data_IF_942604922684
#
_entry.id   IF_942604922684
#
_cell.length_a   1.000
_cell.length_b   1.000
_cell.length_c   1.000
_cell.angle_alpha   90.00
_cell.angle_beta   90.00
_cell.angle_gamma   90.00
#
_symmetry.space_group_name_H-M   'P 1'
#
loop_
_entity.id
_entity.type
_entity.pdbx_description
1 polymer ?
#
# COMPACT_ATOMS: atom_id res chain seq x y z
N UNK A 1 25.32 43.77 8.80
CA UNK A 1 25.05 42.72 9.84
C UNK A 1 23.37 42.10 9.78
N UNK A 2 22.50 42.95 10.08
CA UNK A 2 20.89 42.71 9.48
C UNK A 2 20.30 42.13 8.71
N UNK A 3 20.95 42.10 7.89
CA UNK A 3 20.31 40.92 6.61
C UNK A 3 21.13 39.58 6.98
N UNK A 4 22.62 39.30 7.33
CA UNK A 4 22.70 38.08 7.90
C UNK A 4 21.81 37.14 9.03
N UNK A 5 21.49 37.96 9.62
CA UNK A 5 20.12 37.95 10.81
C UNK A 5 18.93 37.45 10.21
N UNK A 6 18.60 38.09 9.30
CA UNK A 6 17.42 37.60 8.74
C UNK A 6 17.29 36.63 7.93
N UNK A 7 18.64 36.06 7.53
CA UNK A 7 18.56 35.03 6.75
C UNK A 7 18.57 33.94 7.56
N UNK A 8 19.37 34.08 8.59
CA UNK A 8 19.82 32.63 9.61
C UNK A 8 18.34 32.62 10.40
N UNK A 9 17.49 33.68 10.77
CA UNK A 9 15.88 32.69 11.15
C UNK A 9 15.19 32.51 10.32
N UNK A 10 15.11 33.00 8.51
CA UNK A 10 13.82 32.25 8.06
C UNK A 10 14.84 30.77 7.88
N UNK A 11 16.30 30.42 7.85
CA UNK A 11 16.67 29.27 7.52
C UNK A 11 16.13 28.31 8.70
N UNK A 12 16.14 28.78 9.91
CA UNK A 12 15.60 28.26 10.76
C UNK A 12 14.32 27.70 10.73
N UNK A 13 13.19 28.81 10.33
CA UNK A 13 11.79 28.46 10.13
C UNK A 13 11.42 27.79 8.97
N UNK A 14 12.43 27.79 8.15
CA UNK A 14 11.87 26.47 6.83
C UNK A 14 12.64 25.06 7.28
N UNK A 15 13.60 25.23 8.40
CA UNK A 15 13.94 23.76 8.91
C UNK A 15 13.10 22.91 10.02
N UNK A 16 12.44 23.91 10.70
CA UNK A 16 11.82 23.93 11.14
C UNK A 16 10.50 23.50 11.04
N UNK A 17 9.52 24.49 10.17
CA UNK A 17 8.76 23.32 9.25
C UNK A 17 8.46 21.86 8.44
N UNK A 18 9.78 21.98 7.74
CA UNK A 18 10.10 21.10 7.40
C UNK A 18 10.19 19.65 8.18
N UNK A 19 10.85 19.90 9.52
CA UNK A 19 11.10 18.78 10.22
C UNK A 19 9.47 17.98 10.58
N UNK A 20 8.52 19.69 11.01
CA UNK A 20 7.05 18.98 11.21
C UNK A 20 6.38 18.32 10.12
N UNK A 21 6.94 18.23 8.96
CA UNK A 21 6.26 17.63 7.85
C UNK A 21 6.13 16.09 7.54
N UNK A 22 5.80 15.49 8.96
CA UNK A 22 5.67 14.38 8.68
C UNK A 22 4.96 13.79 7.54
N UNK A 23 5.61 13.49 6.67
CA UNK A 23 5.05 12.34 5.12
C UNK A 23 3.74 11.35 5.88
N UNK A 24 2.70 12.15 4.69
CA UNK A 24 1.50 11.28 5.41
C UNK A 24 1.62 9.72 5.42
N UNK A 25 1.36 8.77 6.54
CA UNK A 25 1.66 7.40 6.34
C UNK A 25 0.47 7.05 4.88
N UNK A 26 0.97 6.67 3.98
CA UNK A 26 0.34 6.06 2.68
C UNK A 26 -0.02 4.42 2.24
N UNK A 27 -0.89 4.13 2.63
CA UNK A 27 -1.46 2.29 2.62
C UNK A 27 -1.56 2.50 0.90
N UNK A 28 -1.20 1.30 0.59
CA UNK A 28 -1.21 0.44 -0.62
C UNK A 28 -1.85 -0.58 -0.41
N UNK A 29 -2.42 -1.19 -1.21
CA UNK A 29 -3.16 -2.91 -1.69
C UNK A 29 -2.77 -3.00 -2.85
N UNK A 30 -2.22 -4.69 -2.60
CA UNK A 30 -1.77 -5.67 -3.53
C UNK A 30 -2.93 -6.54 -3.53
N UNK A 31 -3.31 -6.90 -4.33
CA UNK A 31 -4.20 -8.34 -4.54
C UNK A 31 -3.60 -9.00 -5.85
N UNK A 32 -3.32 -10.09 -5.56
CA UNK A 32 -3.32 -11.30 -6.60
C UNK A 32 -3.63 -12.72 -6.18
N UNK A 33 -4.34 -12.80 -6.75
CA UNK A 33 -5.43 -14.09 -6.41
C UNK A 33 -5.07 -15.41 -6.48
N UNK A 34 -3.78 -15.63 -7.82
CA UNK A 34 -2.68 -16.25 -7.22
C UNK A 34 -1.37 -15.44 -8.14
N UNK A 35 -0.17 -15.60 -6.84
CA UNK A 35 0.99 -15.14 -7.00
C UNK A 35 1.69 -15.30 -8.36
N UNK A 36 1.35 -16.72 -9.05
CA UNK A 36 2.35 -17.58 -10.20
C UNK A 36 1.65 -16.67 -11.38
N UNK A 37 0.71 -15.87 -11.05
CA UNK A 37 -0.37 -15.66 -12.38
C UNK A 37 -0.15 -14.11 -12.40
N UNK A 38 0.87 -13.33 -12.34
CA UNK A 38 0.97 -11.40 -12.30
C UNK A 38 0.27 -10.75 -13.50
N UNK A 39 -0.52 -11.57 -14.63
CA UNK A 39 -1.23 -11.23 -15.20
C UNK A 39 -2.50 -10.20 -14.43
N UNK A 40 -3.07 -11.03 -13.25
CA UNK A 40 -4.36 -11.18 -12.34
C UNK A 40 -3.84 -10.14 -11.21
N UNK A 41 -3.11 -9.11 -11.06
CA UNK A 41 -2.30 -8.68 -10.05
C UNK A 41 -3.29 -7.61 -10.15
N UNK A 42 -3.50 -6.48 -9.13
CA UNK A 42 -4.41 -5.68 -9.01
C UNK A 42 -3.28 -4.70 -8.01
N UNK A 43 -3.40 -3.54 -7.72
CA UNK A 43 -2.33 -2.44 -7.06
C UNK A 43 -3.46 -1.66 -7.17
N UNK A 44 -3.71 -0.74 -5.77
CA UNK A 44 -4.65 0.24 -5.18
C UNK A 44 -3.88 1.40 -5.92
N UNK A 45 -4.68 2.51 -5.86
CA UNK A 45 -4.42 4.31 -5.83
C UNK A 45 -4.00 4.32 -4.20
N UNK A 46 -3.36 5.48 -3.89
CA UNK A 46 -2.59 5.76 -2.71
C UNK A 46 -3.91 5.81 -1.94
N UNK A 47 -4.17 5.49 -0.54
CA UNK A 47 -4.87 4.88 0.49
C UNK A 47 -5.01 5.79 1.75
N UNK A 48 -5.12 6.45 2.74
CA UNK A 48 -5.63 7.23 3.91
C UNK A 48 -5.16 6.50 4.84
N UNK A 49 -6.21 5.18 4.63
CA UNK A 49 -5.99 4.44 6.05
C UNK A 49 -5.46 2.86 5.79
N UNK A 50 -5.52 1.67 7.32
CA UNK A 50 -5.15 0.51 6.68
C UNK A 50 -6.63 0.09 6.51
N UNK A 51 -8.24 0.43 6.76
CA UNK A 51 -9.19 0.46 6.95
C UNK A 51 -9.50 0.76 5.72
N UNK A 52 -9.71 1.73 4.66
CA UNK A 52 -9.62 1.90 3.75
C UNK A 52 -8.98 0.79 2.30
N UNK A 53 -7.53 0.36 3.11
CA UNK A 53 -6.71 -0.72 2.16
C UNK A 53 -7.56 -1.80 2.61
N UNK A 54 -8.14 -2.10 3.36
CA UNK A 54 -9.06 -3.16 3.52
C UNK A 54 -10.15 -3.67 2.88
N UNK A 55 -10.89 -2.33 2.70
CA UNK A 55 -11.99 -2.29 2.28
C UNK A 55 -12.04 -2.42 0.77
N UNK A 56 -10.59 -1.76 0.20
CA UNK A 56 -10.25 -1.95 -1.21
C UNK A 56 -10.17 -3.50 -2.03
N UNK A 57 -9.19 -4.26 -1.09
CA UNK A 57 -9.36 -5.90 -0.62
C UNK A 57 -10.17 -6.40 -0.99
N UNK A 58 -11.06 -6.48 -0.23
CA UNK A 58 -12.05 -6.81 0.28
C UNK A 58 -13.07 -6.78 -1.24
N UNK A 59 -13.36 -5.55 -2.20
CA UNK A 59 -13.77 -5.44 -3.03
C UNK A 59 -13.30 -5.86 -4.17
N UNK A 60 -11.92 -5.70 -4.20
CA UNK A 60 -11.21 -6.66 -5.56
C UNK A 60 -11.49 -7.90 -5.75
N UNK A 61 -11.43 -8.67 -4.03
CA UNK A 61 -11.57 -10.01 -4.04
C UNK A 61 -13.06 -10.61 -4.77
N UNK A 62 -14.22 -10.05 -4.07
CA UNK A 62 -15.49 -9.68 -4.60
C UNK A 62 -15.67 -9.48 -6.42
N UNK A 63 -15.23 -8.68 -6.65
CA UNK A 63 -15.27 -8.97 -8.58
C UNK A 63 -14.33 -9.77 -9.37
N UNK A 64 -13.32 -10.30 -8.28
CA UNK A 64 -12.56 -11.50 -9.22
C UNK A 64 -13.39 -13.14 -8.56
N UNK A 65 -14.16 -13.13 -7.45
CA UNK A 65 -15.09 -14.42 -7.35
C UNK A 65 -16.52 -14.41 -8.47
N UNK A 66 -16.95 -13.15 -8.40
CA UNK A 66 -17.64 -12.80 -9.40
C UNK A 66 -17.96 -12.91 -10.69
N UNK A 67 -16.27 -12.18 -11.51
CA UNK A 67 -15.64 -12.58 -12.82
C UNK A 67 -15.41 -14.49 -13.03
N UNK A 68 -14.83 -15.21 -11.53
CA UNK A 68 -14.83 -16.90 -11.58
C UNK A 68 -16.21 -17.25 -11.98
N UNK A 69 -17.03 -16.90 -10.82
CA UNK A 69 -18.33 -17.69 -11.27
C UNK A 69 -19.12 -17.06 -12.33
N UNK A 70 -19.21 -16.18 -13.12
CA UNK A 70 -19.37 -15.90 -14.43
C UNK A 70 -18.70 -16.48 -15.80
N UNK A 71 -17.59 -16.39 -15.46
CA UNK A 71 -16.44 -17.16 -16.50
C UNK A 71 -16.38 -18.77 -16.82
N UNK A 72 -16.67 -19.47 -15.36
CA UNK A 72 -16.00 -20.28 -15.05
C UNK A 72 -16.52 -21.06 -14.53
N UNK A 73 -17.55 -20.76 -14.11
CA UNK A 73 -18.57 -21.43 -13.25
C UNK A 73 -17.99 -21.71 -11.98
N UNK A 74 -16.84 -21.46 -11.37
CA UNK A 74 -15.91 -21.65 -10.09
C UNK A 74 -15.96 -20.16 -8.84
N UNK A 75 -16.13 -20.99 -7.92
CA UNK A 75 -16.57 -20.35 -6.63
C UNK A 75 -14.93 -20.31 -6.25
N UNK A 76 -14.21 -19.02 -5.74
CA UNK A 76 -13.22 -19.50 -4.88
C UNK A 76 -13.22 -19.27 -3.96
N UNK A 77 -12.28 -19.48 -2.81
CA UNK A 77 -12.83 -19.85 -1.66
C UNK A 77 -11.62 -18.18 -0.90
N UNK A 78 -12.02 -17.27 -0.23
CA UNK A 78 -11.29 -16.22 0.08
C UNK A 78 -10.31 -16.44 0.86
N UNK A 79 -10.08 -17.69 1.62
CA UNK A 79 -8.79 -17.93 2.19
C UNK A 79 -7.70 -18.01 1.50
N UNK A 80 -7.72 -18.97 -0.01
CA UNK A 80 -6.71 -18.65 -0.70
C UNK A 80 -6.07 -17.47 -1.82
N UNK A 81 -6.73 -16.76 -1.64
CA UNK A 81 -6.53 -15.16 -1.97
C UNK A 81 -5.32 -14.72 -0.98
N UNK A 82 -4.36 -14.49 -2.22
CA UNK A 82 -3.17 -14.03 -1.57
C UNK A 82 -3.55 -12.45 -1.90
N UNK A 83 -2.94 -11.52 -0.78
CA UNK A 83 -3.01 -10.55 -0.93
C UNK A 83 -2.29 -9.50 0.65
N UNK A 84 -1.74 -8.27 0.25
CA UNK A 84 -1.46 -7.80 1.15
C UNK A 84 -1.74 -6.35 1.19
N UNK A 85 -1.81 -5.65 2.58
CA UNK A 85 -2.40 -4.66 2.54
C UNK A 85 -1.39 -3.87 3.73
N UNK A 86 -0.70 -2.64 3.78
CA UNK A 86 -0.22 -1.54 4.85
C UNK A 86 0.84 -0.85 4.13
N UNK A 87 1.71 -0.36 4.88
CA UNK A 87 2.73 0.78 4.10
C UNK A 87 4.29 0.70 3.85
N UNK A 88 5.08 1.06 3.12
CA UNK A 88 6.08 0.43 3.15
C UNK A 88 6.15 -1.08 2.23
N UNK A 89 6.05 -0.95 1.29
CA UNK A 89 5.37 -2.17 0.51
C UNK A 89 6.61 -2.57 0.10
N UNK A 90 7.14 -3.67 -0.06
CA UNK A 90 8.50 -4.12 -1.04
C UNK A 90 7.75 -5.12 -1.97
N UNK A 91 8.53 -5.82 -3.36
CA UNK A 91 8.34 -6.74 -3.68
C UNK A 91 9.95 -7.51 -2.98
N UNK A 92 9.49 -8.78 -2.81
CA UNK A 92 9.69 -9.76 -1.63
C UNK A 92 9.42 -10.37 -0.72
N UNK A 93 9.70 -11.20 -0.02
CA UNK A 93 9.54 -11.87 0.95
C UNK A 93 11.14 -11.17 2.36
N UNK A 94 10.91 -11.12 3.35
CA UNK A 94 11.68 -10.90 4.08
C UNK A 94 13.22 -11.41 3.40
N UNK A 95 13.49 -12.46 2.82
CA UNK A 95 14.58 -13.15 2.41
C UNK A 95 15.07 -12.64 1.04
N UNK A 96 13.87 -11.58 0.64
CA UNK A 96 14.46 -10.93 -0.91
C UNK A 96 14.47 -12.04 -2.62
N UNK A 97 13.63 -12.82 -2.11
CA UNK A 97 13.30 -13.95 -3.39
C UNK A 97 11.73 -13.35 -4.13
N UNK A 98 10.99 -12.46 -3.50
CA UNK A 98 9.63 -13.05 -3.95
C UNK A 98 8.84 -12.34 -5.02
N UNK A 99 8.19 -13.21 -5.76
CA UNK A 99 7.15 -13.30 -6.74
C UNK A 99 5.81 -12.34 -5.53
N UNK A 100 5.92 -12.08 -4.71
CA UNK A 100 5.15 -11.19 -4.20
C UNK A 100 5.23 -10.18 -3.54
N UNK A 101 4.59 -9.41 -2.90
CA UNK A 101 4.84 -7.54 -2.26
C UNK A 101 4.61 -8.32 -0.88
N UNK A 102 5.03 -7.73 0.13
CA UNK A 102 4.74 -7.33 1.38
C UNK A 102 5.33 -6.66 2.35
N UNK A 103 3.84 -6.00 2.82
CA UNK A 103 3.66 -4.57 3.30
C UNK A 103 4.03 -4.80 4.50
N UNK A 104 4.30 -3.37 5.10
CA UNK A 104 4.45 -3.74 6.80
C UNK A 104 3.01 -2.94 7.34
N UNK A 105 2.28 -3.68 8.06
CA UNK A 105 1.36 -3.50 8.69
C UNK A 105 1.54 -2.76 10.01
N UNK A 106 1.45 -1.49 10.36
CA UNK A 106 1.33 -0.55 11.21
C UNK A 106 0.15 -1.41 12.14
N UNK A 107 1.03 -2.11 12.86
CA UNK A 107 -0.10 -3.06 14.34
C UNK A 107 -0.64 -1.83 14.85
N UNK A 108 -1.98 -2.00 15.46
CA UNK A 108 -2.07 -0.73 16.45
C UNK A 108 -1.49 -0.07 17.77
#
# INVERSE_FOLDING_TARGET
>A
MKNVLGIFILGLIIGFVTYFIKKPIIYIGYFYPNYEELKLWKESDLLESLEECRKWVNATADEYNDYLLINFKKEYDYNMLDYECGVDCRLGDDYGQGTKYTCKTTTQ
#
